data_IF_620931309653
#
_entry.id   IF_620931309653
#
_cell.length_a   1.000
_cell.length_b   1.000
_cell.length_c   1.000
_cell.angle_alpha   90.00
_cell.angle_beta   90.00
_cell.angle_gamma   90.00
#
_symmetry.space_group_name_H-M   'P 1'
#
loop_
_entity.id
_entity.type
_entity.pdbx_description
1 polymer ?
#
# COMPACT_ATOMS: atom_id res chain seq x y z
N UNK A 1 -4.52 17.00 -2.73
CA UNK A 1 -3.29 16.47 -2.87
C UNK A 1 -2.81 16.67 -4.07
N UNK A 2 -1.27 15.98 -4.39
CA UNK A 2 -1.19 16.00 -5.90
C UNK A 2 -1.62 15.18 -6.65
N UNK A 3 -2.61 14.54 -6.86
CA UNK A 3 -3.21 13.60 -7.55
C UNK A 3 -4.38 14.68 -8.33
N UNK A 4 -4.81 16.06 -7.80
CA UNK A 4 -5.87 16.83 -8.34
C UNK A 4 -5.07 18.06 -9.25
N UNK A 5 -4.11 17.78 -9.74
CA UNK A 5 -3.37 18.89 -10.20
C UNK A 5 -2.66 18.58 -11.21
N UNK A 6 -3.00 17.73 -12.02
CA UNK A 6 -2.39 17.29 -13.64
C UNK A 6 -1.04 17.13 -13.95
N UNK A 7 -0.39 16.57 -13.33
CA UNK A 7 1.06 16.86 -14.22
C UNK A 7 2.37 16.17 -12.50
N UNK A 8 1.52 15.25 -11.38
CA UNK A 8 2.41 14.69 -10.48
C UNK A 8 2.77 13.20 -10.56
N UNK A 9 1.09 12.45 -11.14
CA UNK A 9 1.74 11.14 -10.96
C UNK A 9 0.95 10.93 -12.17
N UNK A 10 1.94 9.79 -13.02
CA UNK A 10 1.20 9.19 -14.56
C UNK A 10 0.54 8.08 -14.29
N UNK A 11 0.47 7.52 -12.79
CA UNK A 11 0.14 6.14 -11.87
C UNK A 11 0.26 5.95 -10.76
N UNK A 12 -0.75 6.24 -10.16
CA UNK A 12 -0.73 6.16 -8.40
C UNK A 12 -2.42 5.42 -7.78
N UNK A 13 -1.42 4.55 -6.50
CA UNK A 13 -2.29 3.93 -6.20
C UNK A 13 -3.35 4.72 -5.51
N UNK A 14 -4.52 4.16 -5.30
CA UNK A 14 -5.82 5.22 -4.97
C UNK A 14 -6.33 6.11 -5.64
N UNK A 15 -7.95 6.43 -5.39
CA UNK A 15 -8.32 7.58 -5.86
C UNK A 15 -8.21 8.99 -5.66
N UNK A 16 -8.10 9.00 -4.58
CA UNK A 16 -9.02 10.72 -3.95
C UNK A 16 -7.70 11.47 -3.39
N UNK A 17 -6.56 10.60 -3.51
CA UNK A 17 -5.39 11.03 -2.66
C UNK A 17 -4.95 12.19 -1.15
N UNK A 18 -6.28 11.32 -0.69
CA UNK A 18 -6.49 11.88 0.43
C UNK A 18 -6.35 11.14 2.12
N UNK A 19 -5.70 9.95 1.48
CA UNK A 19 -5.44 8.58 3.08
C UNK A 19 -4.51 9.02 3.65
N UNK A 20 -3.99 9.81 3.02
CA UNK A 20 -2.79 10.33 4.93
C UNK A 20 -3.48 11.07 5.69
N UNK A 21 -3.87 12.29 5.03
CA UNK A 21 -4.98 13.51 5.57
C UNK A 21 -6.38 12.54 6.82
N UNK A 22 -6.77 11.79 6.14
CA UNK A 22 -7.34 10.88 7.03
C UNK A 22 -6.80 10.13 8.23
N UNK A 23 -5.45 9.56 7.66
CA UNK A 23 -5.22 8.84 8.97
C UNK A 23 -4.22 9.60 10.21
N UNK A 24 -4.29 10.85 8.98
CA UNK A 24 -4.15 12.07 10.21
C UNK A 24 -5.07 12.64 11.00
N UNK A 25 -6.26 12.68 10.33
CA UNK A 25 -7.34 13.30 11.13
C UNK A 25 -8.33 12.13 11.99
N UNK A 26 -7.66 10.95 11.95
CA UNK A 26 -7.99 9.65 13.08
C UNK A 26 -7.07 9.00 14.12
N UNK A 27 -6.35 10.02 13.88
CA UNK A 27 -4.58 9.89 15.06
C UNK A 27 -4.78 10.71 16.60
N UNK A 28 -4.55 9.90 17.42
CA UNK A 28 -4.22 11.04 18.42
C UNK A 28 -2.87 12.14 18.24
N UNK A 29 -2.09 11.36 17.86
CA UNK A 29 -0.83 12.18 17.30
C UNK A 29 -0.54 11.32 15.89
N UNK A 30 0.46 12.20 15.09
CA UNK A 30 1.05 11.83 13.62
C UNK A 30 2.40 12.80 13.82
N UNK A 31 3.29 11.87 13.20
CA UNK A 31 4.55 12.71 13.06
C UNK A 31 5.31 11.66 11.50
N UNK A 32 5.70 12.63 10.73
CA UNK A 32 6.30 12.95 9.59
C UNK A 32 7.61 13.38 9.86
N UNK A 33 8.71 12.42 9.26
CA UNK A 33 9.97 12.39 8.75
C UNK A 33 10.03 12.52 7.34
N UNK A 34 10.65 13.73 6.48
CA UNK A 34 10.90 12.96 5.38
C UNK A 34 12.54 13.52 4.41
N UNK A 35 12.93 12.79 4.00
CA UNK A 35 14.63 13.08 3.89
C UNK A 35 14.47 13.04 2.42
N UNK A 36 14.77 14.16 2.46
CA UNK A 36 14.73 15.53 1.07
C UNK A 36 15.86 14.80 0.29
N UNK A 37 16.01 14.90 -0.77
CA UNK A 37 17.15 15.21 -1.75
C UNK A 37 18.18 16.38 -1.78
N UNK A 38 17.59 17.19 -0.74
CA UNK A 38 18.48 18.32 -0.54
C UNK A 38 19.39 18.38 0.43
N UNK A 39 19.37 16.52 1.18
CA UNK A 39 20.79 16.30 1.83
C UNK A 39 19.75 16.59 3.80
N UNK A 40 18.95 17.40 3.36
CA UNK A 40 17.87 17.13 4.80
C UNK A 40 17.14 16.58 5.09
N UNK A 41 16.67 16.29 6.62
CA UNK A 41 15.66 15.67 7.37
C UNK A 41 14.42 16.95 8.00
N UNK A 42 13.64 16.49 7.12
CA UNK A 42 12.41 17.66 7.43
C UNK A 42 11.32 16.79 8.38
N UNK A 43 11.02 17.55 9.50
CA UNK A 43 10.13 17.22 10.67
C UNK A 43 8.85 17.85 10.95
N UNK A 44 7.45 17.09 11.09
CA UNK A 44 6.43 17.83 11.39
C UNK A 44 5.78 17.01 12.27
N UNK A 45 4.77 17.48 13.70
CA UNK A 45 3.88 16.36 13.80
C UNK A 45 3.07 17.39 14.58
N UNK A 46 1.67 16.75 14.51
CA UNK A 46 0.36 16.57 14.05
C UNK A 46 -0.49 15.95 15.52
N UNK A 47 -0.91 16.59 16.40
CA UNK A 47 -2.45 15.85 16.93
C UNK A 47 -3.74 16.47 16.68
N UNK A 48 -4.23 15.09 16.15
CA UNK A 48 -6.02 14.92 16.08
C UNK A 48 -6.08 15.98 14.29
N UNK A 49 -5.00 15.50 13.70
CA UNK A 49 -4.99 16.37 12.47
C UNK A 49 -4.54 17.56 12.61
N UNK A 50 -4.39 18.11 13.21
CA UNK A 50 -3.42 19.67 13.64
C UNK A 50 -2.41 19.53 13.63
N UNK A 51 -1.70 20.98 12.59
CA UNK A 51 -0.13 20.14 12.83
C UNK A 51 0.25 21.83 14.52
N UNK A 52 0.85 21.03 15.54
CA UNK A 52 1.41 21.63 16.46
C UNK A 52 2.53 22.49 16.53
N UNK A 53 3.33 22.20 15.50
CA UNK A 53 4.10 23.09 15.15
C UNK A 53 4.53 23.22 13.52
N UNK A 54 5.70 24.65 13.05
CA UNK A 54 5.76 24.61 12.20
C UNK A 54 6.81 23.30 11.60
N UNK A 55 6.92 23.26 10.12
CA UNK A 55 8.22 22.18 9.53
C UNK A 55 9.14 22.90 9.95
N UNK A 56 9.88 21.80 10.68
CA UNK A 56 11.34 21.91 10.88
C UNK A 56 12.78 21.00 10.29
N UNK A 57 13.97 21.56 10.16
CA UNK A 57 14.71 20.64 9.78
C UNK A 57 15.31 20.19 11.27
N UNK A 58 15.17 18.76 11.25
CA UNK A 58 16.01 18.26 12.42
C UNK A 58 17.48 17.07 11.77
N UNK A 59 17.90 17.27 11.06
CA UNK A 59 19.16 16.78 10.65
C UNK A 59 19.43 16.57 9.39
N UNK A 60 20.68 15.88 8.85
CA UNK A 60 20.96 15.70 7.66
C UNK A 60 21.08 14.22 7.04
N UNK A 61 21.05 14.15 5.61
CA UNK A 61 20.60 12.68 5.53
C UNK A 61 21.58 12.58 3.64
N UNK A 62 21.75 11.00 3.69
CA UNK A 62 22.16 11.01 2.48
C UNK A 62 21.34 10.33 1.34
N UNK A 63 20.21 9.97 2.00
CA UNK A 63 18.90 9.28 1.60
C UNK A 63 17.75 9.91 1.63
N UNK A 64 17.50 9.27 0.51
CA UNK A 64 15.45 10.16 0.17
C UNK A 64 14.71 8.90 0.87
N UNK A 65 13.66 9.43 1.04
CA UNK A 65 12.15 8.64 2.06
C UNK A 65 11.67 8.98 2.76
N UNK A 66 10.79 8.94 3.31
CA UNK A 66 9.27 9.24 4.10
C UNK A 66 9.09 8.34 5.59
N UNK A 67 9.47 8.82 6.61
CA UNK A 67 8.87 8.10 7.90
C UNK A 67 7.75 8.84 8.02
N UNK A 68 6.78 7.48 8.44
CA UNK A 68 5.32 8.48 9.20
C UNK A 68 4.93 7.20 10.21
N UNK A 69 5.12 8.13 11.26
CA UNK A 69 4.47 7.34 12.97
C UNK A 69 3.52 7.94 12.98
N UNK A 70 2.70 7.51 13.50
CA UNK A 70 1.05 7.30 14.05
C UNK A 70 0.60 6.69 15.18
N UNK A 71 -0.56 6.80 15.89
CA UNK A 71 -1.15 6.60 17.48
C UNK A 71 -2.75 6.68 16.92
N UNK A 72 -3.64 5.60 16.48
CA UNK A 72 -4.61 5.99 16.22
C UNK A 72 -5.29 6.31 17.12
N UNK A 73 -6.45 6.84 17.66
CA UNK A 73 -7.08 8.12 18.47
C UNK A 73 -8.26 6.63 19.40
N UNK A 74 -8.09 6.76 20.43
CA UNK A 74 -8.85 5.51 21.11
C UNK A 74 -10.19 6.34 21.44
N UNK A 75 -10.34 7.80 21.12
CA UNK A 75 -11.83 8.66 21.68
C UNK A 75 -12.58 8.30 20.01
N UNK A 76 -11.87 7.82 18.76
CA UNK A 76 -12.44 7.36 17.54
C UNK A 76 -12.93 5.60 17.81
N UNK A 77 -11.69 5.10 17.79
CA UNK A 77 -11.87 3.78 17.41
C UNK A 77 -12.00 2.66 18.69
N UNK A 78 -12.49 2.06 18.91
CA UNK A 78 -12.98 0.85 19.67
C UNK A 78 -12.19 -0.02 19.99
N UNK A 79 -10.99 0.14 19.35
CA UNK A 79 -9.98 -1.01 19.45
C UNK A 79 -8.24 -0.20 18.96
N UNK A 80 -7.74 0.08 19.22
CA UNK A 80 -6.27 0.51 18.85
C UNK A 80 -5.70 -0.58 18.02
N UNK A 81 -5.60 -1.80 18.26
CA UNK A 81 -4.82 -2.58 17.97
C UNK A 81 -5.11 -3.40 16.71
N UNK A 82 -4.19 -3.73 16.29
CA UNK A 82 -3.68 -3.90 14.58
C UNK A 82 -3.45 -5.43 14.56
N UNK A 83 -4.77 -6.09 13.73
CA UNK A 83 -4.88 -7.62 13.62
C UNK A 83 -3.60 -8.01 12.32
N UNK A 84 -2.46 -8.83 12.96
CA UNK A 84 -1.65 -9.06 11.54
C UNK A 84 -2.33 -10.00 10.69
N UNK A 85 -2.65 -10.50 10.36
CA UNK A 85 -3.38 -11.18 9.54
C UNK A 85 -3.85 -10.20 8.40
N UNK A 86 -4.97 -9.56 8.93
CA UNK A 86 -5.52 -8.46 8.24
C UNK A 86 -4.56 -7.54 7.11
N UNK A 87 -3.73 -7.14 8.13
CA UNK A 87 -2.19 -6.48 7.68
C UNK A 87 -1.54 -7.23 6.53
N UNK A 88 -1.09 -8.57 6.99
CA UNK A 88 -0.38 -9.66 5.79
C UNK A 88 -0.93 -9.73 5.10
N UNK A 89 -2.25 -10.12 4.90
CA UNK A 89 -3.15 -10.41 3.48
C UNK A 89 -3.20 -8.56 2.55
N UNK A 90 -3.52 -7.37 2.98
CA UNK A 90 -3.68 -6.86 2.02
C UNK A 90 -2.09 -6.03 1.59
N UNK A 91 -1.33 -6.56 2.29
CA UNK A 91 0.34 -6.22 2.19
C UNK A 91 0.71 -6.79 0.60
N UNK A 92 0.35 -8.06 1.06
CA UNK A 92 0.57 -9.31 -0.03
C UNK A 92 0.20 -9.09 -1.05
N UNK A 93 -1.38 -8.76 -1.09
CA UNK A 93 -2.19 -7.98 -2.09
C UNK A 93 -1.08 -7.04 -2.64
N UNK A 94 -1.02 -5.87 -2.62
CA UNK A 94 -0.26 -5.14 -2.63
C UNK A 94 0.73 -4.95 -3.47
N UNK A 95 1.93 -6.22 -2.69
CA UNK A 95 2.35 -6.68 -3.43
C UNK A 95 3.15 -7.08 -4.79
N UNK A 96 1.54 -8.17 -4.92
CA UNK A 96 1.76 -8.39 -6.21
C UNK A 96 0.97 -7.59 -6.89
N UNK A 97 0.10 -6.40 -7.00
CA UNK A 97 -0.39 -5.42 -7.81
C UNK A 97 0.50 -4.62 -8.11
N UNK A 98 2.14 -4.17 -7.16
CA UNK A 98 2.99 -3.12 -7.75
C UNK A 98 3.97 -4.54 -8.54
N UNK A 99 4.20 -5.32 -8.92
CA UNK A 99 5.21 -6.09 -9.30
C UNK A 99 6.89 -5.55 -9.32
N UNK A 100 7.52 -6.03 -8.36
CA UNK A 100 9.02 -5.71 -8.01
C UNK A 100 8.92 -4.77 -6.49
N UNK A 101 7.75 -4.11 -6.24
CA UNK A 101 7.80 -3.29 -5.37
C UNK A 101 7.98 -4.79 -3.65
N UNK A 102 9.22 -4.31 -2.79
CA UNK A 102 9.24 -5.03 -1.82
C UNK A 102 8.53 -4.28 -0.47
N UNK A 103 7.83 -5.18 -0.02
CA UNK A 103 7.07 -4.76 1.49
C UNK A 103 7.28 -5.85 2.62
N UNK A 104 7.67 -5.13 3.80
CA UNK A 104 8.12 -6.31 4.80
C UNK A 104 6.92 -5.16 6.43
N UNK A 105 6.26 -6.20 6.56
CA UNK A 105 5.50 -6.08 7.97
C UNK A 105 6.33 -6.78 9.11
N UNK A 106 6.45 -5.77 10.10
CA UNK A 106 7.02 -6.51 11.04
C UNK A 106 6.26 -6.36 12.70
N UNK A 107 5.58 -7.37 13.47
CA UNK A 107 5.22 -6.81 14.86
C UNK A 107 6.13 -6.99 15.78
N UNK A 108 7.12 -5.82 16.23
CA UNK A 108 7.58 -5.83 17.66
C UNK A 108 7.31 -6.27 18.81
N UNK A 109 6.44 -6.70 19.12
CA UNK A 109 5.94 -6.87 20.15
C UNK A 109 5.72 -8.71 20.36
N UNK A 110 5.17 -9.12 19.23
CA UNK A 110 5.30 -10.63 18.79
C UNK A 110 6.50 -11.21 18.33
N UNK A 111 7.26 -10.48 18.21
CA UNK A 111 8.71 -10.29 17.54
C UNK A 111 8.59 -11.36 16.18
N UNK A 112 7.36 -10.68 15.54
CA UNK A 112 7.36 -11.35 14.19
C UNK A 112 7.35 -10.56 13.04
N UNK A 113 7.66 -11.06 12.04
CA UNK A 113 8.55 -10.69 10.69
C UNK A 113 8.14 -11.28 9.47
N UNK A 114 7.47 -10.56 8.42
CA UNK A 114 6.97 -11.04 6.90
C UNK A 114 7.82 -9.99 5.81
N UNK A 115 7.40 -10.60 4.49
CA UNK A 115 8.64 -9.77 3.64
C UNK A 115 7.69 -10.22 2.14
N UNK A 116 7.35 -9.61 1.51
CA UNK A 116 6.06 -9.94 -0.04
C UNK A 116 6.74 -8.94 -0.90
N UNK A 117 7.39 -9.45 -1.49
CA UNK A 117 8.15 -8.91 -2.98
C UNK A 117 7.56 -10.18 -4.03
N UNK A 118 6.69 -9.29 -5.30
CA UNK A 118 6.82 -10.39 -6.43
C UNK A 118 6.71 -9.87 -7.58
N UNK A 119 7.16 -10.57 -8.25
CA UNK A 119 7.70 -9.98 -10.22
C UNK A 119 6.76 -10.40 -11.20
N UNK A 120 5.82 -10.69 -10.81
CA UNK A 120 4.76 -11.51 -11.66
C UNK A 120 3.64 -11.06 -11.68
N UNK A 121 3.43 -9.70 -11.48
CA UNK A 121 1.99 -9.20 -11.54
C UNK A 121 1.27 -9.75 -11.21
N UNK A 122 -0.62 -9.57 -12.02
CA UNK A 122 -1.91 -10.24 -11.51
C UNK A 122 -1.71 -12.00 -12.11
N UNK A 123 -0.68 -12.07 -12.89
CA UNK A 123 -0.56 -14.00 -13.45
C UNK A 123 0.19 -14.29 -12.10
N UNK A 124 1.31 -13.90 -11.26
CA UNK A 124 1.54 -14.12 -10.61
C UNK A 124 0.89 -14.81 -8.70
N UNK A 125 -0.45 -13.63 -8.89
CA UNK A 125 -1.64 -13.48 -7.69
C UNK A 125 -2.66 -14.16 -8.07
N UNK A 126 -2.97 -14.48 -9.44
CA UNK A 126 -4.05 -15.99 -9.54
C UNK A 126 -3.36 -17.08 -9.73
N UNK A 127 -1.64 -17.48 -9.83
CA UNK A 127 -1.06 -18.79 -9.07
C UNK A 127 -1.21 -18.51 -7.93
N UNK A 128 -0.93 -18.08 -7.02
CA UNK A 128 -1.11 -17.71 -5.53
C UNK A 128 -1.86 -18.30 -5.15
N UNK A 129 -3.48 -17.64 -5.58
CA UNK A 129 -4.83 -17.71 -5.34
C UNK A 129 -5.13 -19.57 -5.89
N UNK A 130 -4.36 -19.64 -6.71
CA UNK A 130 -5.14 -21.46 -7.09
C UNK A 130 -4.15 -22.44 -6.57
N UNK A 131 -2.58 -22.38 -5.76
CA UNK A 131 -2.00 -22.93 -5.68
C UNK A 131 -2.20 -24.24 -4.74
N UNK A 132 -2.81 -24.24 -3.92
CA UNK A 132 -3.91 -25.49 -3.14
C UNK A 132 -5.25 -25.42 -3.92
N UNK A 133 -5.38 -25.36 -5.10
CA UNK A 133 -6.50 -25.82 -5.96
C UNK A 133 -6.23 -26.68 -7.40
N UNK A 134 -7.16 -27.48 -8.07
CA UNK A 134 -6.70 -27.98 -8.93
C UNK A 134 -7.44 -27.33 -10.10
N UNK A 135 -6.12 -26.41 -10.99
CA UNK A 135 -6.04 -26.06 -12.12
C UNK A 135 -6.91 -26.66 -13.03
N UNK A 136 -7.56 -26.56 -13.79
CA UNK A 136 -8.65 -27.13 -15.37
C UNK A 136 -7.36 -26.61 -16.65
N UNK A 137 -6.57 -25.71 -16.07
CA UNK A 137 -5.85 -25.68 -17.31
C UNK A 137 -4.31 -25.06 -16.79
N UNK A 138 -3.34 -25.00 -17.30
CA UNK A 138 -1.52 -24.93 -16.76
C UNK A 138 -1.70 -23.51 -17.08
N UNK A 139 -2.13 -23.18 -17.69
CA UNK A 139 -1.56 -21.40 -18.32
C UNK A 139 -2.85 -20.78 -18.02
N UNK A 140 -2.43 -19.45 -17.51
CA UNK A 140 -3.21 -18.42 -16.90
C UNK A 140 -2.96 -17.48 -18.31
N UNK A 141 -4.47 -17.02 -18.72
CA UNK A 141 -4.73 -16.30 -19.81
C UNK A 141 -4.68 -15.10 -19.08
N UNK A 142 -4.06 -14.06 -19.77
CA UNK A 142 -3.47 -13.04 -19.53
C UNK A 142 -3.56 -11.95 -20.38
N UNK A 143 -4.08 -10.97 -20.62
CA UNK A 143 -4.62 -9.77 -21.30
C UNK A 143 -4.23 -8.74 -20.43
N UNK A 144 -3.32 -7.75 -21.45
CA UNK A 144 -2.51 -6.69 -21.27
C UNK A 144 -3.24 -5.34 -22.31
N UNK A 145 -3.62 -4.46 -22.07
CA UNK A 145 -4.42 -3.48 -22.80
C UNK A 145 -4.51 -2.29 -22.76
N UNK A 146 -3.66 -1.34 -23.53
CA UNK A 146 -3.60 0.12 -23.55
C UNK A 146 -5.00 0.83 -24.29
N UNK A 147 -5.95 1.43 -24.31
CA UNK A 147 -6.48 2.40 -25.07
C UNK A 147 -6.64 3.70 -24.08
N UNK A 148 -6.02 4.76 -25.20
CA UNK A 148 -5.69 6.18 -24.83
C UNK A 148 -5.01 6.11 -23.35
N UNK A 149 -6.03 6.82 -22.75
CA UNK A 149 -4.92 6.58 -21.28
C UNK A 149 -5.60 5.88 -19.80
N UNK A 150 -6.40 4.82 -20.71
CA UNK A 150 -6.72 3.74 -19.62
C UNK A 150 -5.77 2.37 -20.17
N UNK A 151 -5.50 1.96 -19.01
CA UNK A 151 -4.81 0.77 -19.23
C UNK A 151 -5.67 -0.17 -18.72
N UNK A 152 -5.35 -1.57 -19.09
CA UNK A 152 -6.67 -2.72 -18.56
C UNK A 152 -5.62 -4.01 -18.55
N UNK A 153 -5.23 -4.47 -17.45
CA UNK A 153 -4.64 -5.86 -16.91
C UNK A 153 -5.63 -7.29 -16.44
N UNK A 154 -6.17 -8.15 -17.02
CA UNK A 154 -6.86 -9.18 -16.86
C UNK A 154 -5.99 -10.67 -16.86
N UNK A 155 -6.25 -11.22 -15.43
CA UNK A 155 -5.47 -12.73 -15.62
C UNK A 155 -6.71 -13.41 -15.14
N UNK A 156 -7.09 -15.05 -15.86
CA UNK A 156 -7.76 -15.41 -15.48
C UNK A 156 -7.51 -17.36 -15.32
N UNK A 157 -7.52 -17.89 -14.37
CA UNK A 157 -7.57 -19.32 -14.42
C UNK A 157 -8.73 -20.35 -13.88
N UNK A 158 -9.23 -21.04 -14.40
CA UNK A 158 -10.06 -22.10 -13.86
C UNK A 158 -9.54 -23.16 -13.26
N UNK A 159 -10.31 -23.23 -12.26
CA UNK A 159 -10.10 -24.34 -11.13
C UNK A 159 -11.45 -25.59 -10.98
N UNK A 160 -11.68 -26.21 -10.29
CA UNK A 160 -12.57 -27.34 -9.64
C UNK A 160 -13.40 -26.82 -8.85
N UNK A 161 -13.32 -26.29 -8.10
CA UNK A 161 -13.75 -25.52 -6.84
C UNK A 161 -15.11 -24.68 -7.63
N UNK A 162 -16.07 -24.79 -6.62
CA UNK A 162 -17.76 -24.22 -7.02
C UNK A 162 -17.48 -22.57 -6.69
N UNK A 163 -16.41 -22.49 -5.92
CA UNK A 163 -16.11 -21.25 -5.52
C UNK A 163 -15.66 -20.29 -6.56
N UNK A 164 -16.18 -19.18 -7.80
CA UNK A 164 -16.03 -18.05 -7.94
C UNK A 164 -14.90 -17.15 -7.01
N UNK A 165 -14.12 -16.33 -7.57
CA UNK A 165 -13.18 -15.31 -6.56
C UNK A 165 -12.97 -14.25 -7.63
N UNK A 166 -13.30 -13.33 -7.57
CA UNK A 166 -13.23 -11.95 -8.84
C UNK A 166 -12.39 -10.94 -7.78
N UNK A 167 -11.50 -10.47 -8.40
CA UNK A 167 -11.14 -9.46 -7.79
C UNK A 167 -11.08 -7.99 -8.94
N UNK A 168 -11.19 -6.74 -8.78
CA UNK A 168 -11.24 -5.82 -9.44
C UNK A 168 -10.64 -4.46 -8.93
N UNK A 169 -9.31 -4.14 -9.26
CA UNK A 169 -8.63 -2.70 -8.67
C UNK A 169 -8.51 -2.36 -9.76
N UNK A 170 -8.67 -0.88 -9.28
CA UNK A 170 -8.25 0.26 -9.78
C UNK A 170 -7.81 1.70 -9.55
N UNK A 171 -6.57 2.15 -10.19
CA UNK A 171 -5.07 2.79 -9.93
C UNK A 171 -4.53 2.21 -8.93
N UNK A 172 -4.10 1.06 -8.92
CA UNK A 172 -3.35 0.35 -7.55
C UNK A 172 -1.87 0.45 -8.82
#
# INVERSE_FOLDING_TARGET
>A
GGKFGGGGYSVSGGLHGVGVSVVNALSEWLEVEVHWNDGKVYFQRYERGRAVEPVKVIGKTNKTGTKTTFKPDPQIFETTEFEWETLAHRLRELAFLNSGLRITLTDVKADKKAEYKYDGGLVAFVAHLNKNKNELHKEIISINKQVGDVGVEVAIQYNDSYVESVFAFAND
#
